data_IF_080386690016
#
_entry.id   IF_080386690016
#
_cell.length_a   1.000
_cell.length_b   1.000
_cell.length_c   1.000
_cell.angle_alpha   90.00
_cell.angle_beta   90.00
_cell.angle_gamma   90.00
#
_symmetry.space_group_name_H-M   'P 1'
#
loop_
_entity.id
_entity.type
_entity.pdbx_description
1 polymer ?
#
# COMPACT_ATOMS: atom_id res chain seq x y z
N UNK A 1 18.69 -13.83 7.79
CA UNK A 1 17.83 -13.59 6.84
C UNK A 1 16.63 -14.82 6.12
N UNK A 2 15.50 -13.79 5.65
CA UNK A 2 14.57 -15.12 5.14
C UNK A 2 15.00 -15.31 3.57
N UNK A 3 15.62 -14.92 2.94
CA UNK A 3 16.40 -14.56 1.51
C UNK A 3 17.33 -15.46 1.14
N UNK A 4 16.94 -17.19 1.03
CA UNK A 4 17.79 -18.42 0.69
C UNK A 4 17.84 -18.67 -0.76
N UNK A 5 18.54 -18.49 -1.43
CA UNK A 5 18.74 -19.40 -3.15
C UNK A 5 18.19 -18.72 -3.76
N UNK A 6 18.37 -17.69 -3.50
CA UNK A 6 17.42 -16.50 -4.84
C UNK A 6 15.66 -16.11 -5.02
N UNK A 7 15.42 -16.57 -3.23
CA UNK A 7 13.79 -16.86 -3.34
C UNK A 7 13.99 -16.09 -1.50
N UNK A 8 12.87 -15.51 -1.34
CA UNK A 8 12.24 -15.16 -0.07
C UNK A 8 11.20 -16.09 0.50
N UNK A 9 11.67 -16.67 1.99
CA UNK A 9 11.08 -17.69 2.42
C UNK A 9 10.02 -17.41 3.49
N UNK A 10 9.36 -17.45 3.62
CA UNK A 10 8.37 -17.78 5.25
C UNK A 10 8.89 -18.27 6.04
N UNK A 11 8.57 -17.29 7.47
CA UNK A 11 9.45 -18.61 8.47
C UNK A 11 8.53 -19.85 8.47
N UNK A 12 7.13 -20.02 8.73
CA UNK A 12 6.85 -21.09 8.47
C UNK A 12 6.12 -21.63 6.97
N UNK A 13 5.85 -22.75 6.69
CA UNK A 13 5.34 -23.16 5.65
C UNK A 13 4.46 -22.94 5.15
N UNK A 14 4.15 -22.26 3.98
CA UNK A 14 3.12 -21.63 3.61
C UNK A 14 2.52 -22.45 2.23
N UNK A 15 1.29 -22.88 1.79
CA UNK A 15 0.70 -23.38 0.76
C UNK A 15 0.52 -21.98 -0.01
N UNK A 16 0.89 -22.05 -1.10
CA UNK A 16 0.88 -21.00 -1.87
C UNK A 16 -0.72 -21.17 -2.51
N UNK A 17 -1.04 -22.88 -2.90
CA UNK A 17 -2.46 -22.49 -3.35
C UNK A 17 -2.88 -23.81 -2.55
N UNK A 18 -4.45 -23.70 -1.97
CA UNK A 18 -5.32 -24.86 -1.16
C UNK A 18 -6.11 -24.84 -1.66
N UNK A 19 -6.35 -24.94 -3.21
CA UNK A 19 -6.91 -25.65 -3.89
C UNK A 19 -6.59 -26.80 -5.02
N UNK A 20 -7.39 -27.83 -5.60
CA UNK A 20 -6.79 -28.91 -6.32
C UNK A 20 -7.26 -28.43 -7.60
N UNK A 21 -8.09 -27.35 -7.72
CA UNK A 21 -7.81 -26.63 -9.35
C UNK A 21 -6.94 -25.95 -9.57
N UNK A 22 -6.94 -26.60 -11.03
CA UNK A 22 -5.54 -26.47 -12.14
C UNK A 22 -5.73 -24.45 -11.84
N UNK A 23 -4.32 -24.04 -11.98
CA UNK A 23 -4.45 -22.58 -12.08
C UNK A 23 -5.17 -21.51 -13.00
N UNK A 24 -5.18 -22.23 -14.15
CA UNK A 24 -6.63 -21.65 -15.09
C UNK A 24 -7.98 -21.53 -14.60
N UNK A 25 -8.57 -22.89 -14.14
CA UNK A 25 -9.63 -22.32 -13.44
C UNK A 25 -10.06 -21.44 -12.39
N UNK A 26 -8.76 -20.66 -11.65
CA UNK A 26 -9.19 -20.23 -10.52
C UNK A 26 -8.93 -18.50 -11.42
N UNK A 27 -7.97 -18.44 -12.22
CA UNK A 27 -8.47 -17.05 -13.01
C UNK A 27 -9.85 -17.42 -13.97
N UNK A 28 -9.99 -17.99 -14.40
CA UNK A 28 -11.40 -18.06 -15.25
C UNK A 28 -12.63 -17.59 -13.96
N UNK A 29 -12.51 -18.35 -12.88
CA UNK A 29 -13.32 -18.04 -11.67
C UNK A 29 -13.41 -16.50 -11.24
N UNK A 30 -12.17 -16.04 -10.90
CA UNK A 30 -12.23 -14.93 -10.61
C UNK A 30 -12.38 -13.76 -11.55
N UNK A 31 -12.11 -13.86 -12.69
CA UNK A 31 -12.56 -13.10 -14.13
C UNK A 31 -14.17 -12.95 -14.74
N UNK A 32 -14.91 -14.32 -14.39
CA UNK A 32 -16.07 -14.19 -15.11
C UNK A 32 -17.55 -14.51 -13.82
N UNK A 33 -16.44 -14.63 -12.63
CA UNK A 33 -17.51 -15.62 -11.54
C UNK A 33 -18.33 -14.08 -11.11
N UNK A 34 -19.02 -13.48 -11.38
CA UNK A 34 -20.58 -12.82 -10.79
C UNK A 34 -20.17 -12.98 -9.00
N UNK A 35 -20.19 -12.61 -8.42
CA UNK A 35 -20.66 -12.72 -6.81
C UNK A 35 -21.98 -11.13 -6.33
N UNK A 36 -22.64 -12.05 -6.33
CA UNK A 36 -23.55 -10.51 -5.61
C UNK A 36 -23.07 -10.33 -4.01
N UNK A 37 -23.21 -8.98 -3.86
CA UNK A 37 -22.99 -8.18 -2.55
C UNK A 37 -21.41 -8.16 -3.20
N UNK A 38 -20.34 -8.40 -3.64
CA UNK A 38 -19.36 -8.03 -3.88
C UNK A 38 -18.97 -6.39 -3.87
N UNK A 39 -19.58 -5.76 -4.10
CA UNK A 39 -19.51 -4.07 -4.21
C UNK A 39 -21.06 -3.43 -3.71
N UNK A 40 -20.52 -2.49 -3.02
CA UNK A 40 -21.96 -1.38 -2.51
C UNK A 40 -22.30 -1.09 -3.75
N UNK A 41 -23.66 -0.97 -3.50
CA UNK A 41 -25.26 -0.72 -4.11
C UNK A 41 -25.21 0.93 -4.51
N UNK A 42 -24.88 1.63 -3.39
CA UNK A 42 -24.37 2.64 -3.13
C UNK A 42 -23.07 3.23 -2.51
N UNK A 43 -22.95 4.95 -2.98
CA UNK A 43 -21.44 5.09 -2.85
C UNK A 43 -21.49 5.05 -0.78
N UNK A 44 -20.27 4.99 -1.00
CA UNK A 44 -19.81 4.94 0.21
C UNK A 44 -19.48 5.98 0.68
N UNK A 45 -20.54 6.94 1.74
CA UNK A 45 -20.14 7.40 2.54
C UNK A 45 -19.11 8.04 3.05
N UNK A 46 -18.12 9.02 2.59
CA UNK A 46 -16.89 9.49 3.18
C UNK A 46 -16.66 11.11 3.23
N UNK A 47 -16.03 11.44 4.13
CA UNK A 47 -15.48 12.79 4.47
C UNK A 47 -14.15 13.29 3.92
N UNK A 48 -14.24 14.10 3.33
CA UNK A 48 -12.54 14.57 2.77
C UNK A 48 -12.27 15.80 4.14
N UNK A 49 -11.34 15.55 4.75
CA UNK A 49 -10.61 16.29 5.62
C UNK A 49 -9.46 16.97 4.70
N UNK A 50 -9.03 18.09 5.31
CA UNK A 50 -8.02 18.89 4.37
C UNK A 50 -6.41 18.34 5.84
N UNK A 51 -6.08 17.72 5.42
CA UNK A 51 -4.77 16.68 6.34
C UNK A 51 -3.87 17.49 6.18
N UNK A 52 -3.24 18.59 5.62
CA UNK A 52 -2.14 19.57 6.03
C UNK A 52 -2.89 20.47 6.79
N UNK A 53 -4.05 21.02 7.07
CA UNK A 53 -4.29 21.95 8.50
C UNK A 53 -4.37 21.09 9.43
N UNK A 54 -4.08 19.49 9.48
CA UNK A 54 -3.93 19.06 10.82
C UNK A 54 -2.66 19.27 11.57
N UNK A 55 -2.74 19.89 13.19
CA UNK A 55 -1.66 20.12 13.60
C UNK A 55 -1.30 19.20 14.08
N UNK A 56 0.54 18.89 13.90
CA UNK A 56 1.42 17.43 14.44
C UNK A 56 1.14 16.65 15.60
N UNK A 57 0.46 17.60 16.88
CA UNK A 57 -0.02 17.02 18.21
C UNK A 57 -1.59 16.57 17.96
N UNK A 58 -2.22 16.47 16.95
CA UNK A 58 -3.21 15.85 16.80
C UNK A 58 -2.78 14.62 16.56
N UNK A 59 -3.73 13.23 17.40
CA UNK A 59 -3.70 12.36 17.05
C UNK A 59 -4.90 12.01 16.16
N UNK A 60 -4.38 10.81 14.93
CA UNK A 60 -5.67 11.07 13.64
C UNK A 60 -5.41 9.38 13.27
N UNK A 61 -6.19 8.59 12.47
CA UNK A 61 -6.40 7.71 11.67
C UNK A 61 -7.39 8.30 10.61
N UNK A 62 -6.93 8.16 9.59
CA UNK A 62 -7.51 8.26 8.20
C UNK A 62 -6.96 7.05 7.30
N UNK A 63 -8.50 6.66 7.06
CA UNK A 63 -8.49 5.38 6.22
C UNK A 63 -8.91 6.02 4.78
N UNK A 64 -8.24 5.69 3.68
CA UNK A 64 -8.31 5.99 2.20
C UNK A 64 -9.47 4.93 1.51
N UNK A 65 -9.08 3.85 1.86
CA UNK A 65 -9.58 2.89 1.16
C UNK A 65 -9.04 1.31 1.36
N UNK A 66 -8.95 0.06 0.59
CA UNK A 66 -8.14 -1.04 1.19
C UNK A 66 -7.20 -1.02 1.82
N UNK A 67 -6.24 -1.03 1.47
CA UNK A 67 -4.87 -1.16 2.83
C UNK A 67 -4.12 0.09 2.65
N UNK A 68 -4.99 1.41 2.22
CA UNK A 68 -4.43 2.61 2.60
C UNK A 68 -4.85 3.29 3.79
N UNK A 69 -3.37 4.06 3.97
CA UNK A 69 -3.93 4.65 5.52
C UNK A 69 -3.20 5.51 5.89
N UNK A 70 -3.13 6.80 6.52
CA UNK A 70 -2.57 7.78 7.48
C UNK A 70 -2.85 7.68 8.68
N UNK A 71 -1.86 7.14 9.28
CA UNK A 71 -1.51 7.23 10.90
C UNK A 71 -0.97 8.45 11.29
N UNK A 72 -0.97 9.39 12.54
CA UNK A 72 -0.53 10.45 12.96
C UNK A 72 -0.59 10.25 14.32
N UNK A 73 0.41 10.18 15.32
CA UNK A 73 0.62 9.87 16.47
C UNK A 73 1.92 10.12 17.02
N UNK A 74 2.12 10.76 18.33
CA UNK A 74 3.76 11.19 18.92
C UNK A 74 4.44 12.58 17.79
N UNK A 75 3.47 13.37 16.99
CA UNK A 75 3.90 14.43 15.79
C UNK A 75 4.31 13.68 15.28
N UNK A 76 4.50 12.29 14.39
CA UNK A 76 5.00 12.01 13.13
C UNK A 76 3.73 11.20 12.77
N UNK A 77 3.82 11.06 11.33
CA UNK A 77 2.96 10.93 10.10
C UNK A 77 3.52 10.03 9.29
N UNK A 78 2.41 8.71 9.68
CA UNK A 78 2.76 7.48 9.04
C UNK A 78 2.05 7.22 7.89
N UNK A 79 2.21 6.99 6.51
CA UNK A 79 1.64 6.72 5.17
C UNK A 79 1.91 5.50 5.03
N UNK A 80 0.60 4.78 5.09
CA UNK A 80 0.72 2.85 5.04
C UNK A 80 0.44 2.62 3.35
N UNK A 81 1.04 1.69 2.80
CA UNK A 81 0.08 1.25 1.41
C UNK A 81 -0.41 2.15 0.72
N UNK A 82 -0.42 3.60 0.15
CA UNK A 82 -0.92 4.33 -0.24
C UNK A 82 -1.16 4.42 -1.74
N UNK A 83 -2.07 4.04 -2.24
CA UNK A 83 -3.07 3.61 -3.24
C UNK A 83 -3.96 4.85 -4.02
N UNK A 84 -3.51 5.80 -4.73
CA UNK A 84 -4.38 7.15 -5.08
C UNK A 84 -4.41 7.31 -6.92
N UNK A 85 -3.70 6.66 -7.58
CA UNK A 85 -3.75 6.64 -8.60
C UNK A 85 -4.06 5.51 -9.55
N UNK A 86 -3.50 4.57 -9.08
CA UNK A 86 -3.54 3.20 -9.79
C UNK A 86 -3.07 1.93 -8.95
N UNK A 87 -4.64 1.01 -8.31
CA UNK A 87 -3.86 -0.18 -8.02
C UNK A 87 -4.20 -1.01 -8.59
N UNK A 88 -3.80 -0.82 -9.82
CA UNK A 88 -3.25 -2.57 -11.45
C UNK A 88 -3.68 -1.61 -12.32
N UNK A 89 -2.17 -2.46 -13.03
CA UNK A 89 -1.76 -2.08 -14.44
C UNK A 89 -2.69 -2.23 -15.63
N UNK A 90 -3.59 -2.59 -15.36
CA UNK A 90 -5.39 -2.35 -16.12
C UNK A 90 -6.15 -1.55 -15.28
N UNK A 91 -6.48 -0.99 -15.73
CA UNK A 91 -7.16 0.41 -15.49
C UNK A 91 -8.86 -0.22 -15.01
N UNK A 92 -9.43 -1.15 -15.55
CA UNK A 92 -10.95 -1.07 -15.38
C UNK A 92 -10.66 -2.46 -14.16
N UNK A 93 -9.87 -2.85 -14.12
CA UNK A 93 -9.64 -4.05 -12.81
C UNK A 93 -9.06 -3.44 -11.48
N UNK A 94 -9.60 -3.36 -10.83
CA UNK A 94 -9.43 -3.21 -9.31
C UNK A 94 -9.71 -1.73 -9.34
N UNK A 95 -10.98 -1.59 -9.65
CA UNK A 95 -11.47 0.39 -9.17
C UNK A 95 -11.45 -0.16 -7.63
N UNK A 96 -11.52 1.36 -7.04
CA UNK A 96 -12.01 1.32 -5.72
C UNK A 96 -13.85 1.47 -5.50
N UNK A 97 -14.48 1.06 -4.57
CA UNK A 97 -15.81 1.85 -4.58
C UNK A 97 -16.37 3.27 -4.39
N UNK A 98 -17.34 3.58 -5.10
CA UNK A 98 -17.62 4.91 -5.56
C UNK A 98 -17.91 5.13 -3.87
N UNK A 99 -17.27 6.55 -3.96
CA UNK A 99 -17.18 7.76 -2.70
C UNK A 99 -15.75 7.61 -1.84
N UNK A 100 -15.01 6.24 -2.34
CA UNK A 100 -13.71 6.29 -1.63
C UNK A 100 -12.28 7.72 -1.87
N UNK A 101 -12.68 8.19 -3.67
CA UNK A 101 -12.03 8.19 -4.35
C UNK A 101 -11.52 9.85 -4.18
N UNK A 102 -11.74 9.93 -2.77
CA UNK A 102 -11.53 11.38 -2.81
C UNK A 102 -10.12 12.35 -2.37
N UNK A 103 -9.37 11.29 -1.79
CA UNK A 103 -7.83 11.67 -1.95
C UNK A 103 -6.98 11.86 -2.92
N UNK A 104 -5.98 12.12 -3.53
CA UNK A 104 -4.85 12.49 -4.53
C UNK A 104 -3.67 12.31 -3.70
N UNK A 105 -2.47 12.04 -4.39
CA UNK A 105 -1.18 12.88 -3.82
C UNK A 105 -0.95 13.71 -3.44
N UNK A 106 -1.75 15.17 -4.29
CA UNK A 106 -1.62 16.38 -3.08
C UNK A 106 -2.08 17.03 -2.41
N UNK A 107 -3.37 16.05 -1.46
CA UNK A 107 -3.75 16.56 -0.40
C UNK A 107 -3.13 15.76 0.44
N UNK A 108 -1.72 15.14 0.16
CA UNK A 108 -0.85 14.21 0.94
C UNK A 108 -0.02 15.75 1.73
N UNK A 109 -0.01 15.67 3.73
CA UNK A 109 1.18 16.77 3.88
C UNK A 109 2.43 15.87 3.91
N UNK A 110 3.31 16.42 4.56
CA UNK A 110 4.74 16.13 4.77
C UNK A 110 4.71 15.00 5.33
N UNK A 111 5.08 13.65 5.33
CA UNK A 111 5.08 12.32 5.78
C UNK A 111 6.66 11.84 6.64
N UNK A 112 6.62 11.43 7.60
CA UNK A 112 7.96 10.91 8.28
C UNK A 112 8.35 10.13 7.58
N UNK A 113 7.40 8.72 7.53
CA UNK A 113 7.84 7.43 7.61
C UNK A 113 6.99 7.35 6.59
N UNK A 114 7.02 6.31 5.12
CA UNK A 114 5.98 5.44 4.20
C UNK A 114 6.37 4.23 4.26
N UNK A 115 5.30 3.53 4.84
CA UNK A 115 5.64 1.86 5.02
C UNK A 115 4.81 1.09 4.08
N UNK A 116 5.34 0.18 3.40
CA UNK A 116 5.03 -0.24 2.34
C UNK A 116 4.53 -1.61 3.18
N UNK A 117 3.72 -2.52 2.68
CA UNK A 117 3.97 -4.18 3.51
C UNK A 117 3.88 -4.86 2.81
N UNK A 118 3.80 -5.05 1.24
CA UNK A 118 4.83 -5.64 0.15
C UNK A 118 4.33 -5.07 -1.42
N UNK A 119 4.89 -5.71 -2.33
CA UNK A 119 5.36 -4.90 -3.42
C UNK A 119 4.02 -5.05 -4.32
N UNK A 120 2.48 -6.11 -4.25
CA UNK A 120 1.55 -6.02 -4.98
C UNK A 120 1.42 -4.49 -5.85
N UNK A 121 0.69 -3.99 -6.79
CA UNK A 121 -0.04 -3.23 -7.44
C UNK A 121 -0.60 -2.03 -6.39
N UNK A 122 -2.06 -2.93 -5.42
CA UNK A 122 -3.02 -2.40 -4.78
C UNK A 122 -1.98 -1.81 -3.91
N UNK A 123 -0.92 -2.11 -3.30
CA UNK A 123 -0.09 -1.55 -2.13
C UNK A 123 1.03 -0.58 -2.50
N UNK A 124 1.97 -1.23 -3.45
CA UNK A 124 2.94 0.16 -4.14
C UNK A 124 2.61 0.41 -5.34
N UNK A 125 1.61 1.55 -5.62
CA UNK A 125 1.88 2.47 -6.36
C UNK A 125 2.53 3.24 -6.87
N UNK A 126 3.59 3.25 -8.02
CA UNK A 126 4.63 3.63 -8.44
C UNK A 126 3.81 5.51 -8.40
N UNK A 127 3.17 5.59 -9.58
CA UNK A 127 2.47 7.22 -9.74
C UNK A 127 2.45 7.74 -8.56
N UNK A 128 1.53 7.30 -7.42
CA UNK A 128 1.92 8.05 -6.19
C UNK A 128 2.66 7.75 -5.37
N UNK A 129 3.45 7.27 -5.23
CA UNK A 129 5.09 7.14 -4.48
C UNK A 129 6.05 8.49 -4.88
N UNK A 130 6.40 8.61 -6.54
CA UNK A 130 6.90 9.49 -7.31
C UNK A 130 5.97 10.80 -6.92
N UNK A 131 5.04 11.03 -6.88
CA UNK A 131 4.42 12.11 -6.89
C UNK A 131 4.59 12.58 -4.93
N UNK A 132 4.86 11.80 -4.62
CA UNK A 132 4.99 11.79 -2.67
C UNK A 132 6.66 12.43 -2.28
N UNK A 133 7.45 12.11 -3.36
CA UNK A 133 9.08 11.10 -3.07
C UNK A 133 9.28 12.65 -2.21
N UNK A 134 9.33 13.53 -2.62
CA UNK A 134 10.23 15.03 -2.16
C UNK A 134 9.16 15.27 -0.70
N UNK A 135 7.78 15.12 -0.21
CA UNK A 135 7.57 14.70 0.97
C UNK A 135 7.77 14.11 1.47
N UNK A 136 8.28 12.37 1.68
CA UNK A 136 8.54 11.44 2.26
C UNK A 136 10.32 11.42 3.05
N UNK A 137 9.98 11.59 4.03
CA UNK A 137 11.19 11.25 5.43
C UNK A 137 11.91 10.11 4.73
N UNK A 138 11.35 8.95 5.09
CA UNK A 138 11.98 7.60 5.42
C UNK A 138 10.97 6.48 4.35
N UNK A 139 11.47 5.54 4.04
CA UNK A 139 10.63 4.32 3.49
C UNK A 139 10.66 2.93 4.66
N UNK A 140 10.16 2.51 5.05
CA UNK A 140 10.13 1.14 5.89
C UNK A 140 9.52 0.26 4.39
N UNK A 141 9.91 -0.96 4.75
CA UNK A 141 9.41 -1.97 3.69
C UNK A 141 10.04 -3.29 3.54
N UNK A 142 9.71 -4.46 3.46
CA UNK A 142 10.49 -5.98 3.40
C UNK A 142 11.79 -5.77 2.70
N UNK A 143 12.33 -6.67 3.13
CA UNK A 143 13.35 -6.73 2.02
C UNK A 143 13.54 -6.94 0.58
N UNK A 144 14.07 -6.25 -0.09
CA UNK A 144 14.14 -6.28 -1.52
C UNK A 144 13.21 -5.53 -2.36
N UNK A 145 11.87 -4.92 -1.78
CA UNK A 145 11.12 -4.06 -1.84
C UNK A 145 11.86 -2.69 -2.18
N UNK A 146 12.95 -2.66 -1.23
CA UNK A 146 13.85 -1.11 -1.80
C UNK A 146 14.36 -0.69 -2.57
N UNK A 147 14.37 -1.93 -3.51
CA UNK A 147 15.41 -1.75 -5.04
C UNK A 147 14.44 -0.98 -6.32
N UNK A 148 12.93 -1.74 -5.82
CA UNK A 148 11.91 -0.40 -6.65
C UNK A 148 12.37 1.24 -6.22
N UNK A 149 12.68 1.18 -4.53
CA UNK A 149 12.49 2.42 -4.29
C UNK A 149 13.62 3.93 -5.27
N UNK A 150 14.74 2.31 -4.87
CA UNK A 150 16.55 3.01 -5.43
C UNK A 150 16.31 3.10 -7.22
N UNK A 151 15.49 2.40 -7.60
CA UNK A 151 15.29 2.49 -9.19
C UNK A 151 14.24 3.86 -9.48
N UNK A 152 13.48 4.05 -8.34
CA UNK A 152 12.73 5.45 -8.70
C UNK A 152 13.38 6.03 -8.23
N UNK A 153 14.39 6.47 -8.32
CA UNK A 153 15.50 7.60 -7.60
C UNK A 153 15.26 8.19 -5.91
N UNK A 154 14.92 7.34 -5.11
CA UNK A 154 14.90 7.50 -4.00
C UNK A 154 16.31 7.27 -3.30
N UNK A 155 17.12 7.75 -2.64
CA UNK A 155 18.52 8.19 -1.64
C UNK A 155 18.48 6.92 -0.94
N UNK A 156 19.58 5.93 -0.80
CA UNK A 156 19.64 4.62 -0.16
C UNK A 156 19.20 5.06 1.08
N UNK A 157 20.11 6.24 1.87
CA UNK A 157 19.86 6.28 3.05
C UNK A 157 18.36 6.82 3.73
N UNK A 158 17.87 6.63 2.96
CA UNK A 158 15.92 7.14 3.10
C UNK A 158 15.46 5.56 3.03
N UNK A 159 16.30 4.49 2.86
CA UNK A 159 15.03 2.87 2.99
C UNK A 159 15.95 2.10 3.73
N UNK A 160 14.52 1.57 4.80
CA UNK A 160 14.95 1.03 5.75
C UNK A 160 14.12 -0.37 5.68
N UNK A 161 14.84 -1.41 5.16
CA UNK A 161 14.42 -2.71 5.09
C UNK A 161 14.39 -3.52 5.84
N UNK A 162 13.03 -4.37 6.03
CA UNK A 162 13.38 -4.93 7.42
C UNK A 162 12.40 -6.32 6.70
N UNK A 163 13.20 -7.58 7.89
CA UNK A 163 13.33 -8.64 7.80
C UNK A 163 12.24 -8.68 9.43
N UNK A 164 11.60 -10.34 9.16
CA UNK A 164 10.59 -10.64 10.04
C UNK A 164 11.56 -10.84 11.17
N UNK A 165 10.40 -9.75 12.46
CA UNK A 165 11.01 -9.62 13.82
C UNK A 165 12.05 -8.59 13.52
N UNK A 166 12.83 -7.92 12.86
CA UNK A 166 12.97 -6.76 13.01
C UNK A 166 12.68 -5.71 13.06
N UNK A 167 13.01 -4.51 14.01
CA UNK A 167 13.08 -3.05 14.03
C UNK A 167 13.56 -2.11 13.71
N UNK A 168 12.77 -0.86 13.25
CA UNK A 168 13.80 0.33 12.98
C UNK A 168 13.93 1.24 14.18
N UNK A 169 14.49 1.08 14.56
CA UNK A 169 15.08 2.66 16.13
C UNK A 169 14.92 4.40 15.52
#
# INVERSE_FOLDING_TARGET
>A
PNYRNGEFKNQHETLLMTSDRGRFSGIWEFIFRKIDGLRPEQAVKAIKTDLRKIGRNEEILVWFGHSSYLIQTGGKRILVDPVFCMASPVSFVNKPFKGTELYTPDDMPDIDYLVISHDHWDHLDYNTVKKLKDRIGAVICPLGVGEHFEYWGFDKERLIELDWNEDAN
#
